data_IF_553996264326
#
_entry.id   IF_553996264326
#
_cell.length_a   1.000
_cell.length_b   1.000
_cell.length_c   1.000
_cell.angle_alpha   90.00
_cell.angle_beta   90.00
_cell.angle_gamma   90.00
#
_symmetry.space_group_name_H-M   'P 1'
#
loop_
_entity.id
_entity.type
_entity.pdbx_description
1 polymer ?
#
# COMPACT_ATOMS: atom_id res chain seq x y z
N UNK A 1 -24.79 -28.26 11.96
CA UNK A 1 -24.45 -27.08 12.93
C UNK A 1 -23.05 -26.38 12.58
N UNK A 2 -21.81 -27.38 11.87
CA UNK A 2 -20.67 -26.90 11.84
C UNK A 2 -20.83 -26.07 10.41
N UNK A 3 -21.33 -26.95 9.90
CA UNK A 3 -21.26 -26.19 8.30
C UNK A 3 -21.89 -24.71 7.83
N UNK A 4 -23.16 -24.08 9.15
CA UNK A 4 -23.28 -22.82 8.77
C UNK A 4 -22.35 -21.76 9.49
N UNK A 5 -22.05 -22.38 10.83
CA UNK A 5 -20.86 -21.60 11.46
C UNK A 5 -19.65 -20.79 10.42
N UNK A 6 -19.21 -22.12 9.49
CA UNK A 6 -18.19 -21.62 8.55
C UNK A 6 -18.46 -20.76 7.14
N UNK A 7 -19.90 -21.00 6.76
CA UNK A 7 -20.72 -20.58 5.99
C UNK A 7 -20.46 -18.42 6.04
N UNK A 8 -20.91 -18.49 7.59
CA UNK A 8 -21.26 -17.59 8.00
C UNK A 8 -19.93 -16.50 7.64
N UNK A 9 -18.84 -17.01 8.70
CA UNK A 9 -17.37 -16.32 8.70
C UNK A 9 -17.07 -16.31 7.01
N UNK A 10 -17.08 -17.60 6.09
CA UNK A 10 -16.42 -16.72 4.85
C UNK A 10 -17.41 -15.68 4.12
N UNK A 11 -18.98 -15.74 4.59
CA UNK A 11 -19.27 -14.09 4.36
C UNK A 11 -19.09 -13.20 4.39
N UNK A 12 -18.68 -13.28 5.59
CA UNK A 12 -17.95 -11.98 6.67
C UNK A 12 -16.67 -11.95 5.90
N UNK A 13 -15.88 -12.07 5.85
CA UNK A 13 -14.36 -12.31 5.36
C UNK A 13 -14.37 -11.73 4.01
N UNK A 14 -15.42 -12.15 3.31
CA UNK A 14 -15.56 -11.77 2.03
C UNK A 14 -16.24 -10.47 1.76
N UNK A 15 -17.68 -9.73 2.63
CA UNK A 15 -17.54 -9.15 2.67
C UNK A 15 -16.55 -8.09 2.67
N UNK A 16 -15.79 -7.98 4.06
CA UNK A 16 -14.49 -7.12 4.79
C UNK A 16 -13.53 -6.73 3.47
N UNK A 17 -13.55 -8.38 2.68
CA UNK A 17 -12.10 -7.96 1.64
C UNK A 17 -12.48 -7.03 0.81
N UNK A 18 -14.18 -7.00 -0.11
CA UNK A 18 -15.42 -6.02 -0.83
C UNK A 18 -14.80 -5.36 -0.73
N UNK A 19 -15.07 -4.63 0.64
CA UNK A 19 -15.05 -3.27 1.55
C UNK A 19 -13.94 -2.58 1.53
N UNK A 20 -13.08 -3.63 1.49
CA UNK A 20 -11.99 -3.26 1.64
C UNK A 20 -11.43 -2.61 0.15
N UNK A 21 -11.34 -3.24 -0.92
CA UNK A 21 -11.47 -2.97 -2.38
C UNK A 21 -11.99 -1.75 -2.85
N UNK A 22 -13.29 -1.53 -2.06
CA UNK A 22 -13.76 -0.50 -2.41
C UNK A 22 -13.74 0.84 -2.07
N UNK A 23 -12.56 0.83 -0.65
CA UNK A 23 -11.51 2.02 -0.21
C UNK A 23 -10.32 2.09 -0.58
N UNK A 24 -9.75 1.11 -1.07
CA UNK A 24 -8.46 0.85 -1.85
C UNK A 24 -8.60 1.74 -2.72
N UNK A 25 -9.63 1.13 -3.53
CA UNK A 25 -10.34 1.85 -5.21
C UNK A 25 -9.85 3.60 -5.12
N UNK A 26 -10.35 4.21 -4.00
CA UNK A 26 -10.84 5.74 -4.20
C UNK A 26 -8.75 5.93 -4.28
N UNK A 27 -9.16 6.69 -5.99
CA UNK A 27 -7.71 7.24 -6.47
C UNK A 27 -6.92 8.46 -5.47
N UNK A 28 -6.75 8.60 -4.40
CA UNK A 28 -5.79 9.44 -3.53
C UNK A 28 -5.60 10.13 -4.84
N UNK A 29 -4.20 10.12 -5.21
CA UNK A 29 -3.29 11.03 -5.75
C UNK A 29 -3.99 11.30 -7.16
N UNK A 30 -4.79 10.96 -8.11
CA UNK A 30 -5.53 11.57 -8.91
C UNK A 30 -6.61 12.44 -8.71
N UNK A 31 -7.32 12.37 -7.62
CA UNK A 31 -8.24 13.30 -6.87
C UNK A 31 -7.03 14.64 -6.14
N UNK A 32 -5.95 14.61 -5.36
CA UNK A 32 -5.29 15.50 -4.79
C UNK A 32 -4.22 16.16 -6.58
N UNK A 33 -4.29 15.23 -7.19
CA UNK A 33 -3.81 16.08 -8.15
C UNK A 33 -4.40 17.31 -9.27
N UNK A 34 -5.79 16.95 -9.97
CA UNK A 34 -6.67 17.25 -9.98
C UNK A 34 -7.43 18.68 -9.02
N UNK A 35 -7.45 18.30 -7.78
CA UNK A 35 -7.84 19.50 -6.99
C UNK A 35 -6.33 20.70 -6.60
N UNK A 36 -5.28 20.06 -6.64
CA UNK A 36 -4.09 21.05 -6.27
C UNK A 36 -3.29 21.61 -7.78
N UNK A 37 -3.77 20.93 -8.89
CA UNK A 37 -2.74 21.08 -10.21
C UNK A 37 -3.43 21.09 -11.36
N UNK A 38 -4.88 20.71 -11.30
CA UNK A 38 -6.03 20.48 -12.61
C UNK A 38 -5.31 19.03 -12.91
N UNK A 39 -4.29 18.57 -13.49
CA UNK A 39 -4.23 17.14 -13.92
C UNK A 39 -4.17 15.61 -13.46
N UNK A 40 -4.49 15.28 -14.41
CA UNK A 40 -4.43 13.47 -13.84
C UNK A 40 -2.85 12.84 -13.81
N UNK A 41 -2.16 13.12 -12.67
CA UNK A 41 -0.78 12.68 -12.35
C UNK A 41 -0.42 11.82 -12.92
N UNK A 42 -1.38 10.84 -13.78
CA UNK A 42 -1.36 8.98 -14.59
C UNK A 42 -0.89 9.10 -15.62
N UNK A 43 -1.34 10.50 -16.30
CA UNK A 43 -0.71 10.98 -17.66
C UNK A 43 0.77 11.65 -17.63
N UNK A 44 1.74 11.75 -16.80
CA UNK A 44 2.54 12.83 -16.63
C UNK A 44 3.62 11.50 -15.39
N UNK A 45 4.94 11.78 -15.44
CA UNK A 45 6.06 10.48 -14.82
C UNK A 45 6.29 9.41 -14.74
N UNK A 46 5.62 8.92 -13.63
CA UNK A 46 5.80 7.44 -13.86
C UNK A 46 4.64 7.13 -13.91
N UNK A 47 3.41 7.73 -14.23
CA UNK A 47 2.23 7.17 -14.85
C UNK A 47 1.80 6.39 -13.15
N UNK A 48 1.91 6.98 -12.40
CA UNK A 48 0.95 5.94 -11.15
C UNK A 48 0.55 7.07 -10.56
N UNK A 49 -0.54 6.71 -9.33
CA UNK A 49 -1.42 7.78 -8.84
C UNK A 49 -0.67 7.81 -7.19
N UNK A 50 0.36 7.09 -6.95
CA UNK A 50 1.06 7.09 -5.83
C UNK A 50 2.27 8.48 -5.54
N UNK A 51 2.18 8.48 -4.19
CA UNK A 51 2.97 9.66 -3.73
C UNK A 51 4.44 9.74 -4.46
N UNK A 52 5.05 8.97 -4.71
CA UNK A 52 6.23 9.19 -5.60
C UNK A 52 6.05 9.96 -6.88
N UNK A 53 5.03 9.66 -7.67
CA UNK A 53 4.65 10.57 -9.03
C UNK A 53 3.81 11.71 -8.53
N UNK A 54 2.98 11.50 -7.34
CA UNK A 54 2.44 13.03 -7.13
C UNK A 54 3.52 14.36 -7.09
N UNK A 55 4.61 13.63 -6.33
CA UNK A 55 5.68 14.49 -5.70
C UNK A 55 6.45 15.02 -7.39
N UNK A 56 6.68 13.96 -8.29
CA UNK A 56 7.65 14.62 -9.58
C UNK A 56 6.42 15.33 -10.34
N UNK A 57 5.12 15.54 -10.44
CA UNK A 57 4.00 16.13 -11.13
C UNK A 57 2.97 16.96 -10.79
N UNK A 58 3.00 16.90 -9.01
CA UNK A 58 2.45 18.25 -8.39
C UNK A 58 3.00 18.47 -7.28
N UNK A 59 3.94 18.25 -6.68
CA UNK A 59 5.17 18.82 -5.98
C UNK A 59 4.96 18.38 -4.14
N UNK A 60 5.70 18.98 -3.36
CA UNK A 60 5.95 18.17 -2.20
C UNK A 60 4.35 18.48 -1.15
N UNK A 61 3.73 19.06 -1.62
CA UNK A 61 2.51 19.75 -0.24
C UNK A 61 1.46 18.25 -0.82
N UNK A 62 1.03 17.66 -2.28
CA UNK A 62 -0.11 17.09 -2.67
C UNK A 62 0.61 16.03 -2.32
N UNK A 63 1.77 15.62 -2.80
CA UNK A 63 2.39 14.20 -2.33
C UNK A 63 2.77 13.75 -0.92
N UNK A 64 2.70 14.72 0.14
CA UNK A 64 2.56 14.50 1.23
C UNK A 64 1.14 13.86 1.81
N UNK A 65 -0.07 15.14 1.03
CA UNK A 65 -1.55 14.43 1.28
C UNK A 65 -1.68 13.37 0.92
N UNK A 66 -1.31 12.87 -0.23
CA UNK A 66 -1.71 11.47 -1.03
C UNK A 66 -1.07 10.33 -0.30
N UNK A 67 0.43 10.64 0.09
CA UNK A 67 0.43 9.77 1.37
C UNK A 67 -0.60 9.56 2.82
N UNK A 68 -0.41 10.96 2.82
CA UNK A 68 -1.58 10.60 4.36
C UNK A 68 -2.86 9.67 3.91
N UNK A 69 -3.35 10.01 2.53
CA UNK A 69 -5.00 9.76 2.01
C UNK A 69 -4.51 8.25 2.20
N UNK A 70 -3.25 7.38 0.96
CA UNK A 70 -3.00 5.67 1.31
C UNK A 70 -2.47 5.56 2.38
N UNK A 71 -1.99 6.03 3.35
CA UNK A 71 -1.99 5.30 4.76
C UNK A 71 -3.11 4.84 5.33
N UNK A 72 -3.72 6.25 5.21
CA UNK A 72 -5.65 6.63 5.95
C UNK A 72 -6.48 5.51 5.05
N UNK A 73 -6.19 5.41 3.88
CA UNK A 73 -7.60 4.17 3.43
C UNK A 73 -7.00 2.96 4.06
N UNK A 74 -5.84 2.26 3.95
CA UNK A 74 -5.27 0.87 4.22
C UNK A 74 -5.45 0.69 5.85
N UNK A 75 -5.32 2.10 6.64
CA UNK A 75 -5.76 1.33 8.37
C UNK A 75 -7.19 1.92 8.39
N UNK A 76 -7.75 2.57 7.76
CA UNK A 76 -9.52 2.34 7.49
C UNK A 76 -10.03 1.07 7.33
N UNK A 77 -9.64 0.50 6.34
CA UNK A 77 -10.08 -0.51 5.91
C UNK A 77 -10.04 -1.77 6.91
N UNK A 78 -8.58 -1.76 7.53
CA UNK A 78 -8.56 -2.80 8.22
C UNK A 78 -9.47 -2.74 9.58
N UNK A 79 -9.15 -1.41 10.20
CA UNK A 79 -9.81 -1.64 11.13
C UNK A 79 -11.55 -1.74 10.87
N UNK A 80 -12.32 -1.23 10.08
CA UNK A 80 -13.36 -1.53 9.56
C UNK A 80 -13.78 -2.58 9.82
N UNK A 81 -12.80 -3.34 9.01
CA UNK A 81 -12.85 -5.12 8.54
C UNK A 81 -12.68 -5.42 9.63
N UNK A 82 -11.77 -5.17 10.54
CA UNK A 82 -11.86 -6.05 12.38
C UNK A 82 -13.66 -5.65 12.71
N UNK A 83 -13.82 -4.06 12.83
CA UNK A 83 -15.59 -4.57 13.62
C UNK A 83 -16.32 -5.16 12.52
N UNK A 84 -16.26 -5.61 11.45
CA UNK A 84 -17.78 -6.19 10.74
C UNK A 84 -17.52 -7.51 10.28
N UNK A 85 -15.54 -7.67 10.29
CA UNK A 85 -15.97 -9.01 9.68
C UNK A 85 -15.39 -10.41 10.95
N UNK A 86 -15.53 -9.59 12.52
CA UNK A 86 -15.33 -10.35 13.57
C UNK A 86 -13.91 -10.44 13.64
N UNK A 87 -13.22 -9.24 13.88
CA UNK A 87 -11.83 -9.24 14.38
C UNK A 87 -10.94 -9.66 13.57
N UNK A 88 -9.48 -9.35 13.77
CA UNK A 88 -8.43 -9.52 13.19
C UNK A 88 -8.16 -9.97 11.75
N UNK A 89 -9.10 -11.50 11.83
CA UNK A 89 -9.43 -12.20 10.31
C UNK A 89 -10.00 -10.90 9.17
N UNK A 90 -11.43 -10.68 10.05
CA UNK A 90 -11.93 -9.50 8.67
C UNK A 90 -11.01 -8.47 8.87
N UNK A 91 -10.39 -7.76 9.70
CA UNK A 91 -9.25 -7.10 9.26
C UNK A 91 -8.47 -7.20 7.99
N UNK A 92 -7.51 -7.86 8.09
CA UNK A 92 -6.57 -8.42 7.48
C UNK A 92 -7.22 -8.73 6.31
N UNK A 93 -8.38 -9.56 5.76
CA UNK A 93 -9.16 -9.63 5.07
C UNK A 93 -9.40 -8.11 3.76
N UNK A 94 -9.75 -7.27 4.97
CA UNK A 94 -10.40 -5.84 4.25
C UNK A 94 -8.70 -5.02 4.31
N UNK A 95 -8.08 -5.29 4.86
CA UNK A 95 -6.49 -4.55 4.14
C UNK A 95 -6.06 -4.77 3.07
N UNK A 96 -6.55 -6.75 3.01
CA UNK A 96 -5.41 -6.75 1.36
C UNK A 96 -6.45 -6.50 0.71
N UNK A 97 -7.82 -6.76 0.81
CA UNK A 97 -8.60 -5.82 -0.59
C UNK A 97 -8.36 -4.53 -0.46
N UNK A 98 -8.32 -3.35 0.27
CA UNK A 98 -7.65 -2.14 -0.15
C UNK A 98 -6.54 -2.28 -0.66
N UNK A 99 -5.08 -3.30 -0.68
CA UNK A 99 -4.42 -3.15 -1.40
C UNK A 99 -4.17 -3.50 -2.85
N UNK A 100 -4.67 -4.41 -2.84
CA UNK A 100 -5.34 -4.59 -4.45
C UNK A 100 -6.07 -3.47 -5.20
N UNK A 101 -7.30 -2.99 -4.60
CA UNK A 101 -8.12 -1.99 -4.51
C UNK A 101 -7.07 -0.64 -5.09
N UNK A 102 -6.36 -0.87 -4.50
CA UNK A 102 -5.14 0.66 -4.36
C UNK A 102 -4.43 0.28 -5.89
N UNK A 103 -4.31 -0.59 -6.14
CA UNK A 103 -3.37 -1.60 -7.15
C UNK A 103 -3.89 -1.39 -8.51
N UNK A 104 -5.29 -1.95 -8.33
CA UNK A 104 -6.20 -2.04 -9.43
C UNK A 104 -7.61 -1.23 -8.83
N UNK A 105 -7.47 -0.19 -8.94
CA UNK A 105 -8.93 0.63 -8.73
C UNK A 105 -10.26 0.42 -9.35
N UNK A 106 -11.05 0.38 -9.09
CA UNK A 106 -12.52 -0.17 -9.72
C UNK A 106 -12.79 1.67 -10.54
N UNK A 107 -12.95 2.25 -9.25
CA UNK A 107 -12.85 3.83 -9.61
C UNK A 107 -12.45 4.74 -10.18
N UNK A 108 -10.87 4.41 -11.04
CA UNK A 108 -9.87 4.56 -11.88
C UNK A 108 -9.37 3.90 -13.26
N UNK A 109 -10.67 3.18 -13.47
CA UNK A 109 -10.26 2.42 -14.90
C UNK A 109 -9.04 1.21 -14.73
N UNK A 110 -8.97 0.57 -13.44
CA UNK A 110 -8.08 -0.21 -12.91
C UNK A 110 -6.35 0.30 -12.90
N UNK A 111 -6.45 1.62 -13.31
CA UNK A 111 -5.01 2.04 -13.81
C UNK A 111 -4.33 2.72 -12.09
N UNK A 112 -3.75 1.53 -11.19
CA UNK A 112 -3.66 2.06 -9.54
C UNK A 112 -2.28 2.57 -9.49
N UNK A 113 -1.79 2.32 -8.28
CA UNK A 113 -0.25 2.86 -7.52
C UNK A 113 0.14 1.06 -7.18
N UNK A 114 1.02 1.56 -6.50
CA UNK A 114 2.26 0.90 -5.50
C UNK A 114 1.66 -0.25 -4.83
N UNK A 115 0.69 0.28 -3.99
CA UNK A 115 0.25 -0.21 -2.54
C UNK A 115 0.74 0.29 -1.09
N UNK A 116 2.39 0.09 -1.56
CA UNK A 116 3.20 0.30 -0.79
C UNK A 116 2.55 1.05 0.96
N UNK A 117 1.78 1.91 0.36
CA UNK A 117 1.99 3.36 1.65
C UNK A 117 0.57 2.60 2.19
N UNK A 118 -0.39 1.96 1.58
CA UNK A 118 -1.99 1.63 1.83
C UNK A 118 -1.27 -0.44 2.64
N UNK A 119 -0.48 -0.79 1.93
CA UNK A 119 -0.15 -2.20 2.60
C UNK A 119 0.33 -1.51 4.24
N UNK A 120 1.05 -0.47 3.88
CA UNK A 120 1.94 0.16 5.32
C UNK A 120 0.25 0.52 6.62
N UNK A 121 -0.48 0.91 6.40
CA UNK A 121 -1.40 1.51 6.78
C UNK A 121 -2.37 0.23 7.61
N UNK A 122 -2.73 -0.62 6.68
CA UNK A 122 -3.38 -1.82 6.85
C UNK A 122 -2.40 -2.87 7.88
N UNK A 123 -1.60 -2.65 7.98
CA UNK A 123 -0.18 -3.16 8.68
C UNK A 123 -0.15 -3.21 9.69
N UNK A 124 0.07 -1.47 10.37
CA UNK A 124 0.02 -1.06 11.35
C UNK A 124 -1.19 -1.20 12.10
N UNK A 125 -2.38 -1.45 11.89
CA UNK A 125 -3.55 -1.94 12.51
C UNK A 125 -3.81 -3.22 13.01
N UNK A 126 -3.29 -4.06 12.07
CA UNK A 126 -3.41 -5.89 12.40
C UNK A 126 -1.74 -6.09 13.15
N UNK A 127 -0.50 -5.51 12.67
CA UNK A 127 0.41 -5.95 13.40
C UNK A 127 1.21 -4.51 13.34
N UNK A 128 0.99 -4.08 14.13
CA UNK A 128 1.85 -2.68 14.92
C UNK A 128 3.43 -3.06 14.89
N UNK A 129 3.86 -3.72 15.54
CA UNK A 129 5.26 -4.28 15.89
C UNK A 129 5.94 -4.57 14.08
N UNK A 130 5.64 -5.13 12.67
CA UNK A 130 5.81 -5.64 11.82
C UNK A 130 5.40 -3.87 11.03
N UNK A 131 4.72 -3.04 11.35
CA UNK A 131 4.52 -1.89 10.51
C UNK A 131 6.14 -0.85 10.97
N UNK A 132 6.42 -1.04 12.28
CA UNK A 132 7.14 -0.56 12.94
C UNK A 132 8.76 -0.95 12.03
N UNK A 133 9.31 -2.05 11.87
CA UNK A 133 10.33 -2.82 11.33
C UNK A 133 10.38 -2.41 9.63
N UNK A 134 8.86 -2.28 9.30
CA UNK A 134 9.17 -2.25 8.26
C UNK A 134 9.18 -0.07 8.04
N UNK A 135 8.62 0.18 8.41
CA UNK A 135 9.03 1.70 8.73
C UNK A 135 10.63 2.00 8.75
N UNK A 136 11.35 1.78 9.57
CA UNK A 136 12.68 1.61 10.22
C UNK A 136 13.70 1.40 8.88
N UNK A 137 13.44 -0.04 8.50
CA UNK A 137 14.27 -0.40 7.34
C UNK A 137 13.46 0.69 6.50
N UNK A 138 12.58 0.89 5.75
CA UNK A 138 12.37 1.55 4.59
C UNK A 138 12.77 3.34 4.44
N UNK A 139 13.05 3.52 5.74
CA UNK A 139 13.42 4.64 5.86
C UNK A 139 15.35 4.68 6.10
N UNK A 140 15.43 3.90 6.81
CA UNK A 140 17.19 3.61 6.59
C UNK A 140 17.63 3.58 4.88
N UNK A 141 17.25 3.34 4.14
CA UNK A 141 17.20 2.56 3.15
C UNK A 141 16.77 4.08 2.33
N UNK A 142 15.91 4.99 2.40
CA UNK A 142 16.04 5.93 1.42
C UNK A 142 17.10 7.08 2.36
N UNK A 143 17.24 6.83 3.50
CA UNK A 143 18.24 7.85 3.88
C UNK A 143 19.64 7.44 3.08
N UNK A 144 20.11 6.26 3.00
CA UNK A 144 20.88 5.83 2.03
C UNK A 144 21.09 5.89 0.23
N UNK A 145 20.07 5.41 0.19
CA UNK A 145 19.76 5.66 -1.60
C UNK A 145 19.10 6.82 -1.96
N UNK A 146 18.29 7.70 -1.45
CA UNK A 146 17.39 8.55 -2.19
C UNK A 146 16.39 8.20 -2.65
N UNK A 147 16.30 6.91 -2.49
CA UNK A 147 15.34 6.65 -3.77
C UNK A 147 13.90 5.84 -3.03
N UNK A 148 12.98 6.46 -3.41
CA UNK A 148 11.41 5.81 -2.51
C UNK A 148 11.09 4.31 -3.05
N UNK A 149 11.46 4.03 -4.29
CA UNK A 149 11.01 2.38 -4.30
C UNK A 149 12.11 1.50 -3.57
N UNK A 150 13.36 1.78 -3.36
CA UNK A 150 14.44 0.95 -2.32
C UNK A 150 13.52 1.23 -1.13
N UNK A 151 12.81 2.83 -0.63
CA UNK A 151 12.33 2.88 0.71
C UNK A 151 11.04 1.71 0.75
N UNK A 152 10.43 1.38 -0.30
CA UNK A 152 8.81 0.75 -0.65
C UNK A 152 9.06 -0.58 -0.11
N UNK A 153 10.41 -1.12 -1.13
CA UNK A 153 11.08 -2.47 -1.50
C UNK A 153 11.20 -2.99 -0.15
N UNK A 154 12.47 -2.58 0.69
CA UNK A 154 13.23 -2.75 1.50
C UNK A 154 11.94 -3.02 3.33
N UNK A 155 11.14 -1.51 3.15
CA UNK A 155 10.92 -1.76 4.32
C UNK A 155 9.20 -2.98 4.12
N UNK A 156 8.97 -2.92 2.90
CA UNK A 156 7.75 -3.95 2.75
C UNK A 156 8.44 -5.72 2.70
N UNK A 157 9.43 -5.94 2.38
CA UNK A 157 10.87 -7.14 2.38
C UNK A 157 10.78 -7.27 4.10
N UNK A 158 11.21 -6.52 4.45
CA UNK A 158 11.80 -6.02 6.05
C UNK A 158 10.30 -6.75 6.84
N UNK A 159 9.54 -6.06 6.51
CA UNK A 159 7.98 -6.16 7.07
C UNK A 159 7.75 -7.90 7.17
N UNK A 160 7.52 -8.20 6.01
CA UNK A 160 7.28 -9.47 5.34
C UNK A 160 7.76 -10.48 5.81
N UNK A 161 9.48 -10.24 6.13
CA UNK A 161 10.23 -10.92 7.12
C UNK A 161 9.75 -11.30 8.64
N UNK A 162 9.74 -10.21 9.14
CA UNK A 162 9.15 -9.89 10.38
C UNK A 162 7.37 -10.83 10.89
N UNK A 163 7.11 -10.48 9.97
CA UNK A 163 5.46 -10.82 9.87
C UNK A 163 5.73 -12.58 9.86
N UNK A 164 6.10 -13.04 8.80
CA UNK A 164 7.03 -14.46 8.85
C UNK A 164 6.99 -15.43 10.42
N UNK A 165 8.73 -14.21 10.89
CA UNK A 165 9.19 -14.85 12.34
C UNK A 165 8.26 -14.73 13.61
N UNK A 166 7.33 -13.62 13.26
CA UNK A 166 6.24 -13.11 14.61
C UNK A 166 5.22 -14.41 14.09
N UNK A 167 4.71 -14.26 13.04
CA UNK A 167 3.61 -14.96 12.55
C UNK A 167 3.44 -16.30 13.13
N UNK A 168 4.99 -17.01 12.85
CA UNK A 168 4.98 -18.31 13.11
C UNK A 168 5.13 -18.93 15.02
N UNK A 169 5.82 -17.90 15.20
CA UNK A 169 6.01 -17.82 16.84
C UNK A 169 4.87 -17.34 17.50
N UNK A 170 3.90 -16.81 17.53
CA UNK A 170 2.67 -16.06 17.57
C UNK A 170 1.48 -17.06 17.06
N UNK A 171 1.70 -17.66 16.33
CA UNK A 171 0.32 -18.26 15.32
C UNK A 171 -0.75 -16.59 15.32
N UNK A 172 0.03 -15.98 14.33
CA UNK A 172 -0.94 -14.95 14.38
C UNK A 172 -0.99 -14.92 12.62
N UNK A 173 -2.04 -15.65 12.92
CA UNK A 173 -2.26 -16.20 11.58
C UNK A 173 -3.21 -15.06 10.22
N UNK A 174 -3.69 -13.91 11.22
CA UNK A 174 -4.34 -12.81 10.47
C UNK A 174 -3.12 -12.08 9.76
N UNK A 175 -1.75 -11.69 10.80
CA UNK A 175 -0.96 -10.74 10.51
C UNK A 175 -0.57 -11.61 8.80
N UNK A 176 -0.19 -12.84 8.81
CA UNK A 176 0.28 -13.51 7.80
C UNK A 176 -0.35 -13.64 6.42
N UNK A 177 -2.02 -13.70 6.76
CA UNK A 177 -3.02 -13.76 5.37
C UNK A 177 -2.54 -12.47 5.45
N UNK A 178 -2.60 -10.57 5.65
CA UNK A 178 -2.30 -9.52 5.01
C UNK A 178 -0.95 -9.26 4.36
N UNK A 179 0.50 -9.53 5.57
CA UNK A 179 1.29 -8.80 5.30
C UNK A 179 2.24 -9.77 4.03
N UNK A 180 1.75 -11.56 3.81
CA UNK A 180 2.60 -12.64 2.99
C UNK A 180 2.07 -11.24 1.30
N UNK A 181 0.61 -12.13 1.18
CA UNK A 181 0.45 -11.67 0.18
C UNK A 181 0.34 -9.79 -0.82
N UNK A 182 0.12 -9.01 0.39
CA UNK A 182 0.51 -7.73 0.42
C UNK A 182 1.85 -7.03 -0.29
N UNK A 183 2.78 -7.87 0.44
CA UNK A 183 4.46 -7.39 -0.14
C UNK A 183 4.11 -8.26 -1.54
N UNK A 184 4.19 -9.43 -1.76
CA UNK A 184 3.88 -10.13 -3.11
C UNK A 184 3.42 -9.08 -4.11
N UNK A 185 2.13 -8.34 -3.96
CA UNK A 185 1.20 -7.64 -4.46
C UNK A 185 2.41 -6.29 -4.58
N UNK A 186 3.32 -5.37 -3.89
CA UNK A 186 4.09 -4.52 -3.59
C UNK A 186 5.23 -4.67 -4.51
N UNK A 187 5.98 -6.23 -4.50
CA UNK A 187 6.58 -6.27 -5.15
C UNK A 187 6.75 -6.55 -6.26
N UNK A 188 5.45 -7.28 -7.20
CA UNK A 188 5.11 -7.36 -8.34
C UNK A 188 4.52 -5.83 -9.06
N UNK A 189 3.96 -5.00 -8.37
CA UNK A 189 3.90 -3.50 -8.60
C UNK A 189 5.12 -2.67 -8.96
N UNK A 190 6.20 -3.00 -8.51
CA UNK A 190 7.14 -2.46 -8.37
C UNK A 190 8.40 -3.29 -9.26
N UNK A 191 8.14 -4.00 -10.48
CA UNK A 191 8.61 -4.63 -11.27
C UNK A 191 9.52 -3.97 -12.32
N UNK A 192 8.90 -2.59 -12.82
CA UNK A 192 9.71 -1.81 -13.72
C UNK A 192 10.56 -0.72 -12.54
N UNK A 193 10.42 -0.36 -11.59
CA UNK A 193 11.45 0.36 -10.19
C UNK A 193 12.57 -0.79 -10.27
N UNK A 194 12.38 -1.65 -10.23
CA UNK A 194 13.58 -3.04 -9.91
C UNK A 194 14.27 -3.62 -11.44
N UNK A 195 13.56 -3.17 -12.25
CA UNK A 195 14.22 -3.45 -13.45
C UNK A 195 15.16 -2.11 -13.60
N UNK A 196 14.89 -1.07 -13.57
CA UNK A 196 15.67 0.26 -13.30
C UNK A 196 16.68 0.44 -12.11
N UNK A 197 16.14 -0.48 -11.08
CA UNK A 197 17.25 -0.66 -10.00
C UNK A 197 18.69 -1.50 -10.51
N UNK A 198 18.34 -2.26 -11.38
CA UNK A 198 18.92 -3.33 -11.78
C UNK A 198 20.00 -2.95 -12.45
N UNK A 199 19.68 -1.98 -13.74
CA UNK A 199 20.15 -0.92 -14.77
C UNK A 199 21.08 -0.19 -14.19
N UNK A 200 20.42 0.43 -12.91
CA UNK A 200 21.27 1.57 -12.16
C UNK A 200 20.71 3.01 -12.39
N UNK A 201 19.32 2.64 -13.47
CA UNK A 201 18.89 4.15 -13.51
C UNK A 201 17.47 4.65 -12.96
N UNK A 202 17.32 4.34 -12.09
CA UNK A 202 16.66 4.39 -11.30
C UNK A 202 16.56 5.69 -10.03
N UNK A 203 15.91 6.66 -10.56
CA UNK A 203 16.15 8.14 -9.92
C UNK A 203 15.50 8.19 -8.80
N UNK A 204 16.74 9.01 -8.19
CA UNK A 204 17.02 9.49 -6.83
C UNK A 204 15.98 11.03 -6.47
N UNK A 205 15.05 10.61 -5.34
CA UNK A 205 14.59 12.20 -4.49
C UNK A 205 15.47 13.63 -5.29
N UNK A 206 14.96 14.46 -6.10
CA UNK A 206 15.81 15.79 -6.19
C UNK A 206 16.18 15.55 -7.95
N UNK A 207 16.35 14.66 -8.25
CA UNK A 207 17.38 14.33 -9.82
C UNK A 207 16.36 14.81 -10.09
N UNK A 208 16.58 15.88 -11.81
CA UNK A 208 15.70 16.74 -12.39
C UNK A 208 14.77 15.89 -13.05
N UNK A 209 14.88 14.65 -13.40
CA UNK A 209 13.95 13.99 -13.76
C UNK A 209 12.40 13.77 -12.62
N UNK A 210 12.91 13.95 -11.35
CA UNK A 210 12.04 14.12 -10.19
C UNK A 210 11.81 15.59 -10.05
N UNK A 211 11.70 16.37 -10.95
CA UNK A 211 10.92 17.89 -10.57
C UNK A 211 9.75 17.92 -11.10
N UNK A 212 8.53 18.80 -10.17
CA UNK A 212 7.55 19.24 -10.98
C UNK A 212 7.83 19.85 -12.48
N UNK A 213 7.27 19.60 -13.40
CA UNK A 213 6.96 20.55 -14.65
C UNK A 213 6.47 21.93 -14.24
N UNK A 214 6.74 22.89 -14.77
CA UNK A 214 6.50 23.91 -14.32
C UNK A 214 5.24 24.28 -14.83
#
# INVERSE_FOLDING_TARGET
MANSIDMHRTVRLAASAALGYAIGSIPSGVLVGRLSRGIDVREHGSHSMGMANVLRTAGRGPAVVTLALDIGKGAAAARLGETLGGGRGGGAAAGLGAVIGHSWPVFAGFRGGKSSATLFGAVSVITPPVAGVSLIAGLGALAVTRRTSVLSLSGSIAGGLAALGLGLRRRDAAGLALALPGVAVVIFRHRENIDRLIRGVEPAVGDPETRPTA
#
